data_IF_820403610075
#
_entry.id   IF_820403610075
#
_cell.length_a   1.000
_cell.length_b   1.000
_cell.length_c   1.000
_cell.angle_alpha   90.00
_cell.angle_beta   90.00
_cell.angle_gamma   90.00
#
_symmetry.space_group_name_H-M   'P 1'
#
loop_
_entity.id
_entity.type
_entity.pdbx_description
1 polymer ?
#
# COMPACT_ATOMS: atom_id res chain seq x y z
N UNK A 1 -33.07 -38.35 -8.71
CA UNK A 1 -32.56 -37.17 -9.28
C UNK A 1 -33.59 -35.81 -8.88
N UNK A 2 -34.68 -35.87 -8.58
CA UNK A 2 -35.05 -34.25 -7.84
C UNK A 2 -34.46 -34.22 -6.74
N UNK A 3 -33.65 -34.78 -6.09
CA UNK A 3 -33.17 -34.13 -4.75
C UNK A 3 -32.08 -33.86 -5.18
N UNK A 4 -30.95 -34.08 -6.27
CA UNK A 4 -29.67 -33.61 -6.68
C UNK A 4 -30.12 -32.17 -7.74
N UNK A 5 -31.20 -32.24 -8.53
CA UNK A 5 -31.60 -30.61 -9.02
C UNK A 5 -31.77 -29.74 -7.97
N UNK A 6 -32.46 -30.05 -6.81
CA UNK A 6 -32.48 -28.60 -5.89
C UNK A 6 -31.18 -28.59 -4.96
N UNK A 7 -30.48 -29.43 -4.99
CA UNK A 7 -28.79 -28.98 -4.71
C UNK A 7 -28.35 -28.22 -5.19
N UNK A 8 -28.31 -28.41 -6.83
CA UNK A 8 -27.82 -27.63 -7.93
C UNK A 8 -28.01 -26.14 -7.72
N UNK A 9 -29.64 -26.59 -7.75
CA UNK A 9 -30.46 -24.80 -8.22
C UNK A 9 -29.83 -24.24 -6.54
N UNK A 10 -30.11 -24.66 -5.64
CA UNK A 10 -29.18 -23.97 -4.11
C UNK A 10 -28.07 -23.55 -4.35
N UNK A 11 -27.06 -24.25 -4.96
CA UNK A 11 -25.69 -23.80 -5.19
C UNK A 11 -25.66 -22.82 -6.40
N UNK A 12 -25.98 -22.71 -7.18
CA UNK A 12 -26.27 -21.37 -7.95
C UNK A 12 -26.83 -20.17 -7.35
N UNK A 13 -27.83 -20.60 -6.77
CA UNK A 13 -28.36 -19.04 -5.99
C UNK A 13 -27.09 -18.29 -5.01
N UNK A 14 -26.89 -19.36 -4.56
CA UNK A 14 -25.12 -18.88 -3.58
C UNK A 14 -24.82 -18.28 -4.22
N UNK A 15 -24.10 -19.08 -5.55
CA UNK A 15 -23.27 -18.52 -6.36
C UNK A 15 -23.44 -17.31 -6.60
N UNK A 16 -24.68 -16.76 -7.12
CA UNK A 16 -25.15 -15.87 -7.77
C UNK A 16 -25.51 -14.50 -6.36
N UNK A 17 -25.81 -15.04 -5.37
CA UNK A 17 -25.73 -14.03 -4.47
C UNK A 17 -24.72 -13.82 -3.56
N UNK A 18 -23.60 -14.50 -4.00
CA UNK A 18 -22.04 -13.90 -3.59
C UNK A 18 -21.64 -13.09 -4.56
N UNK A 19 -21.76 -13.48 -5.82
CA UNK A 19 -21.60 -12.60 -6.73
C UNK A 19 -22.12 -10.98 -6.79
N UNK A 20 -23.48 -10.72 -5.93
CA UNK A 20 -24.34 -9.78 -5.63
C UNK A 20 -23.51 -9.05 -4.77
N UNK A 21 -23.20 -9.63 -3.94
CA UNK A 21 -22.46 -9.03 -2.18
C UNK A 21 -21.24 -8.28 -2.80
N UNK A 22 -20.26 -9.51 -3.33
CA UNK A 22 -18.95 -9.20 -4.09
C UNK A 22 -18.91 -7.46 -4.64
N UNK A 23 -19.80 -7.47 -5.89
CA UNK A 23 -19.92 -6.38 -6.37
C UNK A 23 -20.44 -5.59 -5.61
N UNK A 24 -21.36 -5.56 -4.79
CA UNK A 24 -21.66 -4.80 -3.58
C UNK A 24 -20.75 -3.80 -2.89
N UNK A 25 -19.54 -4.54 -2.25
CA UNK A 25 -18.83 -4.48 -1.29
C UNK A 25 -17.97 -3.43 -2.12
N UNK A 26 -17.10 -4.39 -3.56
CA UNK A 26 -16.21 -3.54 -4.12
C UNK A 26 -16.03 -2.19 -4.69
N UNK A 27 -18.26 -1.97 -5.06
CA UNK A 27 -18.38 -0.56 -5.15
C UNK A 27 -18.47 0.42 -4.31
N UNK A 28 -18.56 -0.20 -2.69
CA UNK A 28 -18.81 0.29 -1.79
C UNK A 28 -17.20 0.82 -1.56
N UNK A 29 -15.75 0.37 -1.14
CA UNK A 29 -14.54 0.47 -1.30
C UNK A 29 -14.04 1.33 -2.43
N UNK A 30 -14.06 0.99 -3.29
CA UNK A 30 -14.20 2.21 -4.71
C UNK A 30 -14.36 3.95 -4.50
N UNK A 31 -15.60 4.01 -3.83
CA UNK A 31 -16.17 5.23 -4.00
C UNK A 31 -15.45 6.27 -3.03
N UNK A 32 -14.79 5.80 -1.84
CA UNK A 32 -13.65 6.33 -0.81
C UNK A 32 -12.55 6.00 -0.71
N UNK A 33 -11.78 5.47 -1.70
CA UNK A 33 -10.76 4.98 -2.42
C UNK A 33 -9.72 6.40 -2.35
N UNK A 34 -8.13 5.87 -1.57
CA UNK A 34 -7.36 7.15 -1.63
C UNK A 34 -6.79 6.99 -3.29
N UNK A 35 -7.17 6.51 -4.01
CA UNK A 35 -6.31 6.54 -5.45
C UNK A 35 -7.36 7.34 -6.25
N UNK A 36 -6.31 8.07 -7.08
CA UNK A 36 -7.04 8.76 -8.36
C UNK A 36 -7.82 8.17 -9.57
N UNK A 37 -7.74 7.18 -8.85
CA UNK A 37 -8.92 5.85 -9.77
C UNK A 37 -9.79 4.87 -9.31
N UNK A 38 -10.93 4.62 -10.07
CA UNK A 38 -11.86 3.57 -9.45
C UNK A 38 -11.65 1.94 -10.41
N UNK A 39 -10.10 2.44 -11.27
CA UNK A 39 -9.69 1.38 -11.93
C UNK A 39 -8.67 0.24 -11.31
N UNK A 40 -8.74 -0.37 -10.18
CA UNK A 40 -7.57 -0.13 -9.36
C UNK A 40 -7.52 -2.24 -9.65
N UNK A 41 -5.65 -2.54 -9.38
CA UNK A 41 -6.15 -3.96 -9.74
C UNK A 41 -6.74 -4.65 -8.20
N UNK A 42 -7.24 -5.80 -8.23
CA UNK A 42 -7.97 -6.47 -7.23
C UNK A 42 -7.27 -6.78 -6.35
N UNK A 43 -5.66 -6.64 -6.34
CA UNK A 43 -5.44 -6.88 -5.05
C UNK A 43 -4.78 -5.25 -4.61
N UNK A 44 -5.50 -4.45 -5.01
CA UNK A 44 -5.20 -3.37 -4.48
C UNK A 44 -6.32 -2.97 -4.12
N UNK A 45 -7.86 -3.28 -4.19
CA UNK A 45 -8.88 -3.23 -3.51
C UNK A 45 -8.74 -4.38 -2.34
N UNK A 46 -8.52 -5.42 -2.66
CA UNK A 46 -8.08 -6.07 -1.29
C UNK A 46 -7.58 -5.50 -0.13
N UNK A 47 -6.70 -4.47 -0.15
CA UNK A 47 -5.71 -4.01 0.81
C UNK A 47 -5.91 -2.14 1.09
N UNK A 48 -7.53 -1.91 0.41
CA UNK A 48 -8.09 -0.75 1.27
C UNK A 48 -8.67 -1.02 1.96
N UNK A 49 -9.26 -2.25 2.58
CA UNK A 49 -9.43 -1.71 4.02
C UNK A 49 -8.62 -2.62 5.21
N UNK A 50 -7.31 -2.38 5.03
CA UNK A 50 -5.89 -2.80 6.02
C UNK A 50 -5.43 -1.37 6.68
N UNK A 51 -5.69 -1.37 7.68
CA UNK A 51 -5.14 -0.44 8.62
C UNK A 51 -3.69 -0.09 8.13
N UNK A 52 -3.01 -0.84 8.00
CA UNK A 52 -1.17 -0.16 7.49
C UNK A 52 -1.30 0.00 5.86
N UNK A 53 -2.13 0.30 5.44
CA UNK A 53 -2.48 0.86 4.41
C UNK A 53 -3.37 2.57 4.15
N UNK A 54 -3.14 3.12 4.79
CA UNK A 54 -3.61 4.15 5.01
C UNK A 54 -3.46 5.44 4.53
N UNK A 55 -2.20 5.70 4.33
CA UNK A 55 -1.47 6.88 4.24
C UNK A 55 -1.17 6.87 3.11
N UNK A 56 -1.88 6.61 1.94
CA UNK A 56 -1.33 6.58 0.42
C UNK A 56 -1.26 7.83 -0.69
N UNK A 57 -0.04 8.13 -1.01
CA UNK A 57 0.25 9.37 -1.70
C UNK A 57 0.66 9.06 -3.43
N UNK A 58 -0.16 10.19 -3.92
CA UNK A 58 -0.40 9.85 -5.42
C UNK A 58 0.99 10.84 -5.94
N UNK A 59 1.04 10.42 -7.37
CA UNK A 59 2.64 10.58 -7.78
C UNK A 59 2.66 12.21 -8.20
N UNK A 60 1.88 13.09 -8.50
CA UNK A 60 1.85 14.33 -8.46
C UNK A 60 2.38 15.33 -7.12
N UNK A 61 1.29 14.63 -5.74
CA UNK A 61 1.71 15.18 -4.81
C UNK A 61 2.85 15.00 -4.14
N UNK A 62 3.66 13.27 -4.40
CA UNK A 62 4.38 13.44 -3.50
C UNK A 62 6.18 14.40 -4.25
N UNK A 63 5.78 14.20 -5.50
CA UNK A 63 6.48 15.28 -6.69
C UNK A 63 6.68 16.32 -5.66
N UNK A 64 5.54 17.37 -5.97
CA UNK A 64 5.55 18.44 -5.63
C UNK A 64 6.04 18.39 -3.78
N UNK A 65 5.65 17.71 -3.25
CA UNK A 65 6.30 17.45 -1.90
C UNK A 65 7.74 17.81 -1.62
N UNK A 66 8.24 16.66 -2.41
CA UNK A 66 10.00 16.74 -2.20
C UNK A 66 10.55 17.99 -2.63
N UNK A 67 10.14 18.28 -3.85
CA UNK A 67 10.07 18.86 -4.86
C UNK A 67 10.58 20.75 -3.82
N UNK A 68 9.27 20.81 -2.75
CA UNK A 68 9.11 21.64 -2.07
C UNK A 68 10.59 21.51 -1.07
N UNK A 69 11.01 20.81 -0.57
CA UNK A 69 12.35 20.51 -0.03
C UNK A 69 12.13 20.37 1.49
N UNK A 70 10.52 20.03 1.60
CA UNK A 70 9.90 19.33 3.09
C UNK A 70 10.70 17.93 3.14
N UNK A 71 10.92 17.67 4.52
CA UNK A 71 11.66 16.45 4.73
C UNK A 71 9.98 15.24 4.78
N UNK A 72 10.92 14.04 3.66
CA UNK A 72 9.41 13.38 3.32
C UNK A 72 10.19 11.86 3.34
N UNK A 73 9.27 11.40 4.29
CA UNK A 73 9.71 9.78 3.94
C UNK A 73 8.59 8.92 3.25
N UNK A 74 8.33 8.16 2.85
CA UNK A 74 8.31 7.47 1.56
C UNK A 74 8.67 5.64 1.74
N UNK A 75 7.67 4.89 1.71
CA UNK A 75 7.40 3.47 1.91
C UNK A 75 6.96 3.55 0.37
N UNK A 76 7.80 2.48 -0.11
CA UNK A 76 7.59 2.15 -1.77
C UNK A 76 7.48 0.68 -1.93
N UNK A 77 6.22 -0.32 -2.03
CA UNK A 77 5.53 -0.91 -1.90
C UNK A 77 4.46 -1.88 -3.24
N UNK A 78 3.88 -2.73 -3.16
CA UNK A 78 2.99 -3.50 -3.82
C UNK A 78 2.09 -4.65 -3.29
N UNK A 79 1.05 -4.90 -3.48
CA UNK A 79 0.13 -5.19 -2.59
C UNK A 79 0.48 -6.95 -2.98
N UNK A 80 0.94 -6.95 -4.53
CA UNK A 80 1.41 -8.68 -4.63
C UNK A 80 3.02 -8.88 -4.50
N UNK A 81 3.28 -8.28 -3.35
CA UNK A 81 4.27 -8.30 -2.90
C UNK A 81 4.81 -9.00 -1.29
N UNK A 82 5.50 -10.43 -1.71
CA UNK A 82 4.92 -10.97 -0.16
C UNK A 82 5.72 -10.51 0.96
N UNK A 83 6.96 -9.91 0.52
CA UNK A 83 7.98 -9.24 1.44
C UNK A 83 7.20 -8.23 2.05
N UNK A 84 6.54 -6.98 1.06
CA UNK A 84 5.60 -6.05 1.72
C UNK A 84 5.18 -6.07 2.67
N UNK A 85 3.76 -7.39 2.52
CA UNK A 85 2.95 -7.77 3.05
C UNK A 85 3.71 -8.13 4.81
N UNK A 86 4.56 -8.46 5.10
CA UNK A 86 5.62 -8.93 5.88
C UNK A 86 5.73 -7.83 6.92
N UNK A 87 6.43 -6.84 5.42
CA UNK A 87 7.11 -5.16 6.62
C UNK A 87 6.53 -4.49 6.89
N UNK A 88 4.86 -4.39 5.57
CA UNK A 88 3.95 -2.95 5.97
C UNK A 88 3.75 -3.57 7.81
N UNK A 89 3.47 -4.40 8.43
CA UNK A 89 2.66 -4.37 9.67
C UNK A 89 3.79 -4.20 10.26
N UNK A 90 4.63 -4.29 10.16
CA UNK A 90 5.81 -3.71 11.17
C UNK A 90 6.00 -2.39 10.91
N UNK A 91 6.30 -2.00 10.14
CA UNK A 91 6.83 -0.69 9.73
C UNK A 91 5.75 0.33 10.53
N UNK A 92 4.78 0.05 10.13
CA UNK A 92 3.75 1.23 9.65
C UNK A 92 3.41 1.57 11.64
N UNK A 93 2.96 0.43 12.41
CA UNK A 93 2.75 0.39 14.02
C UNK A 93 4.12 1.28 14.49
N UNK A 94 5.79 0.75 14.20
CA UNK A 94 7.13 1.47 14.50
C UNK A 94 6.74 2.81 13.88
N UNK A 95 6.46 3.55 13.10
CA UNK A 95 6.22 4.79 12.76
C UNK A 95 5.37 5.92 13.32
N UNK A 96 4.02 4.85 13.52
CA UNK A 96 2.75 5.64 14.55
C UNK A 96 3.25 5.66 16.36
N UNK A 97 4.19 4.40 16.64
CA UNK A 97 4.73 4.81 18.09
C UNK A 97 6.04 5.54 17.87
N UNK A 98 6.62 6.21 17.19
CA UNK A 98 7.45 7.22 16.95
C UNK A 98 6.74 8.53 16.33
N UNK A 99 6.01 8.53 16.13
CA UNK A 99 5.40 9.83 15.70
C UNK A 99 6.18 10.49 13.90
N UNK A 100 6.32 9.32 13.47
CA UNK A 100 7.37 9.58 11.93
C UNK A 100 5.99 9.72 10.93
N UNK A 101 5.67 10.41 10.27
CA UNK A 101 5.04 10.22 9.04
C UNK A 101 5.46 9.61 7.50
N UNK A 102 4.94 8.38 7.36
CA UNK A 102 5.35 7.41 6.36
C UNK A 102 4.47 7.34 5.21
N UNK A 103 4.41 8.23 3.91
CA UNK A 103 3.97 8.45 2.54
C UNK A 103 4.28 6.63 2.26
N UNK A 104 3.32 6.50 1.57
CA UNK A 104 2.83 5.11 1.07
C UNK A 104 2.38 5.03 -0.46
N UNK A 105 4.08 4.65 -1.17
CA UNK A 105 3.97 4.75 -2.60
C UNK A 105 3.13 2.96 -3.12
N UNK A 106 2.07 3.20 -3.96
CA UNK A 106 1.69 1.77 -4.90
C UNK A 106 2.56 1.46 -6.04
N UNK A 107 3.75 0.75 -6.21
CA UNK A 107 4.37 0.57 -7.15
C UNK A 107 3.14 0.12 -8.23
N UNK A 108 2.53 -0.38 -7.94
CA UNK A 108 1.16 -1.56 -8.63
C UNK A 108 0.30 -0.32 -9.20
N UNK A 109 -0.33 0.60 -8.86
CA UNK A 109 -0.95 1.07 -9.06
C UNK A 109 -0.32 2.48 -10.69
N UNK A 110 1.17 2.49 -9.63
CA UNK A 110 1.80 3.92 -10.15
C UNK A 110 3.48 3.57 -10.67
N UNK A 111 3.47 2.91 -11.74
CA UNK A 111 4.30 1.69 -12.31
C UNK A 111 5.49 2.90 -12.72
N UNK A 112 5.20 4.43 -13.14
CA UNK A 112 6.61 4.99 -13.17
C UNK A 112 7.51 5.14 -11.80
N UNK A 113 7.09 5.22 -10.72
CA UNK A 113 8.01 5.69 -9.28
C UNK A 113 8.87 4.19 -9.55
N UNK A 114 9.43 3.28 -10.31
CA UNK A 114 10.20 2.18 -10.22
C UNK A 114 10.88 3.05 -11.25
N UNK A 115 11.12 3.59 -12.59
CA UNK A 115 11.80 4.60 -12.81
C UNK A 115 12.23 5.85 -12.12
N UNK A 116 11.66 6.57 -12.09
CA UNK A 116 11.57 7.74 -11.16
C UNK A 116 12.20 7.68 -9.82
N UNK A 117 12.26 6.82 -9.02
CA UNK A 117 12.94 6.82 -7.72
C UNK A 117 14.31 5.80 -7.69
N UNK A 118 14.20 5.17 -8.90
CA UNK A 118 15.48 4.13 -8.96
C UNK A 118 15.09 2.95 -7.97
N UNK A 119 14.17 2.25 -8.12
CA UNK A 119 13.62 1.35 -7.34
C UNK A 119 13.49 0.21 -7.82
N UNK A 120 14.83 -1.04 -6.85
CA UNK A 120 15.15 -1.99 -7.68
C UNK A 120 14.39 -3.02 -7.47
N UNK A 121 13.87 -2.86 -5.80
CA UNK A 121 13.19 -4.25 -5.54
C UNK A 121 12.24 -3.39 -4.02
N UNK A 122 11.10 -4.14 -4.20
CA UNK A 122 10.20 -3.76 -2.83
C UNK A 122 10.31 -4.63 -1.92
N UNK A 123 10.27 -4.82 -0.63
CA UNK A 123 9.37 -2.81 -0.20
C UNK A 123 11.08 -1.98 0.33
N UNK A 124 10.86 -0.67 -0.29
CA UNK A 124 12.07 -0.13 0.03
C UNK A 124 11.61 1.24 0.61
N UNK A 125 12.16 1.96 1.53
CA UNK A 125 11.97 2.99 2.13
C UNK A 125 12.68 3.99 1.85
N UNK A 126 12.67 5.64 1.62
CA UNK A 126 13.29 6.32 1.35
C UNK A 126 13.36 7.22 2.02
N UNK A 127 14.35 8.31 2.37
CA UNK A 127 14.17 9.53 3.47
C UNK A 127 14.50 10.88 2.31
N UNK A 128 13.95 11.53 1.87
CA UNK A 128 14.50 12.70 1.16
C UNK A 128 14.32 14.35 2.38
N UNK A 129 15.22 14.59 2.11
CA UNK A 129 15.58 16.39 2.73
C UNK A 129 15.63 17.06 1.35
N UNK A 130 15.39 18.73 1.53
CA UNK A 130 15.93 19.79 0.55
C UNK A 130 15.66 18.71 -0.80
N UNK A 131 14.69 18.30 -1.50
CA UNK A 131 14.38 17.67 -2.67
C UNK A 131 15.93 16.64 -3.10
N UNK A 132 16.34 16.30 -2.16
CA UNK A 132 17.44 15.40 -2.47
C UNK A 132 17.17 13.87 -1.64
N UNK A 133 17.48 12.80 -2.17
CA UNK A 133 17.19 11.57 -1.35
C UNK A 133 18.95 11.61 -0.74
N UNK A 134 18.35 11.34 0.93
CA UNK A 134 19.38 11.66 1.95
C UNK A 134 19.83 9.76 1.96
N UNK A 135 18.73 8.85 2.49
CA UNK A 135 19.12 7.45 2.75
C UNK A 135 17.89 6.92 2.45
N UNK A 136 18.76 5.62 2.65
CA UNK A 136 17.48 4.47 1.53
C UNK A 136 17.60 3.19 2.10
N UNK A 137 16.66 1.96 2.33
CA UNK A 137 17.18 0.89 2.93
C UNK A 137 16.29 0.10 1.53
N UNK A 138 16.42 -1.11 1.56
CA UNK A 138 15.70 -2.17 0.30
C UNK A 138 15.46 -3.68 0.85
N UNK A 139 14.42 -3.98 0.96
CA UNK A 139 13.78 -5.44 1.52
C UNK A 139 13.35 -4.95 2.59
N UNK A 140 12.75 -5.93 2.81
CA UNK A 140 12.16 -6.40 4.31
C UNK A 140 12.95 -6.62 5.56
N UNK A 141 13.11 -5.22 6.58
CA UNK A 141 14.09 -4.89 7.42
C UNK A 141 13.57 -5.75 9.02
N UNK A 142 14.26 -5.75 9.80
CA UNK A 142 13.55 -6.41 11.74
C UNK A 142 13.33 -5.10 12.20
N UNK A 143 12.63 -5.06 13.17
CA UNK A 143 12.04 -4.03 14.07
C UNK A 143 12.96 -3.23 13.86
N UNK A 144 14.15 -3.82 14.66
CA UNK A 144 15.46 -3.05 15.42
C UNK A 144 16.01 -1.99 14.18
N UNK A 145 16.05 -2.33 12.67
CA UNK A 145 16.63 -1.41 11.58
C UNK A 145 15.82 -0.22 11.14
N UNK A 146 14.55 -0.60 11.88
CA UNK A 146 13.08 0.86 11.42
C UNK A 146 13.97 1.58 12.26
N UNK A 147 13.42 1.31 13.86
CA UNK A 147 13.53 2.24 14.59
C UNK A 147 15.31 2.58 14.87
N UNK A 148 16.25 1.96 14.42
CA UNK A 148 17.82 2.98 13.67
C UNK A 148 17.26 3.72 12.80
N UNK A 149 16.85 3.49 11.60
CA UNK A 149 16.60 4.02 10.36
C UNK A 149 15.96 5.44 11.03
N UNK A 150 14.42 5.30 11.32
CA UNK A 150 14.02 6.45 12.38
C UNK A 150 14.34 7.74 13.15
N UNK A 151 15.37 6.73 14.16
CA UNK A 151 16.39 7.60 14.81
C UNK A 151 17.49 8.44 14.00
N UNK A 152 17.94 7.81 13.61
CA UNK A 152 19.27 8.12 12.46
C UNK A 152 19.01 8.76 11.52
N UNK A 153 18.04 8.75 10.64
CA UNK A 153 18.00 9.43 9.52
C UNK A 153 17.25 10.52 9.48
N UNK A 154 15.48 10.20 10.06
CA UNK A 154 14.46 10.78 10.17
C UNK A 154 13.74 12.07 11.29
N UNK A 155 14.52 11.54 12.40
CA UNK A 155 14.22 11.81 13.78
C UNK A 155 15.21 13.19 14.07
N UNK A 156 16.70 13.36 13.45
CA UNK A 156 17.69 13.90 13.96
C UNK A 156 17.43 15.23 14.40
#
# INVERSE_FOLDING_TARGET
MKKMIGIAAVIVAIFALIIVLTNMSNKEKLANNPYDTDDLDPATIDQLDDENYQNIVLPEELNEQIESGEATTVYFFSPTCQYCQQTTPVLMPVADDMDVDVLQYNLLEYDQGWQQYFIEATPTLIHFENGEEVSRWVGAQPKENIEEFFNEVVLK
#
